data_IF_357921906400
#
_entry.id   IF_357921906400
#
_cell.length_a   1.000
_cell.length_b   1.000
_cell.length_c   1.000
_cell.angle_alpha   90.00
_cell.angle_beta   90.00
_cell.angle_gamma   90.00
#
_symmetry.space_group_name_H-M   'P 1'
#
loop_
_entity.id
_entity.type
_entity.pdbx_description
1 polymer ?
#
# COMPACT_ATOMS: atom_id res chain seq x y z
N UNK A 1 -60.32 12.07 13.88
CA UNK A 1 -60.56 11.03 13.95
C UNK A 1 -61.55 11.54 11.96
N UNK A 2 -60.86 11.02 11.49
CA UNK A 2 -61.66 10.56 9.83
C UNK A 2 -60.66 9.31 9.62
N UNK A 3 -61.80 8.52 9.48
CA UNK A 3 -61.47 6.53 8.66
C UNK A 3 -61.65 6.99 7.61
N UNK A 4 -60.75 6.65 6.43
CA UNK A 4 -60.91 6.29 4.97
C UNK A 4 -61.05 4.41 5.20
N UNK A 5 -62.18 3.51 5.10
CA UNK A 5 -62.16 2.67 4.70
C UNK A 5 -62.28 2.17 2.90
N UNK A 6 -61.53 1.02 2.42
CA UNK A 6 -61.16 0.61 1.56
C UNK A 6 -61.91 -0.90 1.27
N UNK A 7 -62.83 -1.21 0.38
CA UNK A 7 -63.87 -1.83 0.10
C UNK A 7 -63.12 -3.07 -1.15
N UNK A 8 -62.64 -3.95 -0.80
CA UNK A 8 -61.90 -5.12 -1.38
C UNK A 8 -63.31 -5.64 -2.18
N UNK A 9 -63.29 -5.62 -3.56
CA UNK A 9 -64.10 -6.01 -4.66
C UNK A 9 -63.21 -7.15 -5.53
N UNK A 10 -63.86 -8.69 -5.29
CA UNK A 10 -63.08 -9.82 -5.79
C UNK A 10 -63.94 -9.81 -7.45
N UNK A 11 -63.06 -10.13 -8.55
CA UNK A 11 -63.73 -11.16 -9.52
C UNK A 11 -62.68 -11.42 -10.24
N UNK A 12 -62.47 -12.63 -10.54
CA UNK A 12 -62.36 -13.56 -11.58
C UNK A 12 -60.73 -14.23 -11.92
N UNK A 13 -60.41 -15.44 -11.84
CA UNK A 13 -59.42 -16.51 -12.28
C UNK A 13 -59.97 -16.53 -13.44
N UNK A 14 -58.58 -16.08 -14.21
CA UNK A 14 -58.64 -16.61 -16.16
C UNK A 14 -57.43 -17.37 -15.94
N UNK A 15 -57.45 -18.93 -16.21
CA UNK A 15 -56.61 -19.71 -16.14
C UNK A 15 -55.44 -19.69 -17.77
N UNK A 16 -54.42 -19.49 -18.01
CA UNK A 16 -53.61 -19.75 -19.08
C UNK A 16 -52.49 -20.35 -19.16
N UNK A 17 -52.51 -21.36 -20.02
CA UNK A 17 -51.85 -22.61 -19.57
C UNK A 17 -50.67 -22.56 -20.44
N UNK A 18 -49.66 -23.08 -19.10
CA UNK A 18 -48.19 -23.19 -19.15
C UNK A 18 -47.72 -24.08 -20.54
N UNK A 19 -47.25 -23.22 -21.42
CA UNK A 19 -46.29 -23.71 -22.37
C UNK A 19 -44.90 -23.49 -21.93
N UNK A 20 -44.29 -24.47 -21.32
CA UNK A 20 -42.59 -25.00 -20.75
C UNK A 20 -42.03 -24.78 -21.94
N UNK A 21 -41.14 -23.87 -22.66
CA UNK A 21 -40.12 -23.72 -23.29
C UNK A 21 -38.89 -23.92 -22.22
N UNK A 22 -38.12 -25.25 -22.18
CA UNK A 22 -36.66 -25.30 -22.05
C UNK A 22 -35.82 -25.12 -22.79
N UNK A 23 -35.09 -23.71 -22.54
CA UNK A 23 -34.09 -23.20 -22.82
C UNK A 23 -32.78 -23.30 -22.32
N UNK A 24 -32.45 -24.60 -23.40
CA UNK A 24 -30.60 -24.62 -22.63
C UNK A 24 -30.05 -23.60 -22.33
N UNK A 25 -29.98 -23.37 -21.21
CA UNK A 25 -28.74 -22.20 -21.04
C UNK A 25 -27.63 -22.65 -21.01
N UNK A 26 -26.46 -22.68 -22.07
CA UNK A 26 -25.44 -22.89 -21.92
C UNK A 26 -24.77 -21.97 -20.85
N UNK A 27 -24.33 -22.72 -19.77
CA UNK A 27 -23.19 -22.52 -18.83
C UNK A 27 -22.20 -22.14 -19.46
N UNK A 28 -21.88 -20.72 -19.70
CA UNK A 28 -20.81 -20.09 -19.88
C UNK A 28 -20.19 -19.87 -18.78
N UNK A 29 -18.84 -20.66 -18.71
CA UNK A 29 -18.29 -20.64 -17.72
C UNK A 29 -17.42 -19.22 -16.97
N UNK A 30 -17.92 -18.86 -15.79
CA UNK A 30 -17.12 -17.72 -15.46
C UNK A 30 -15.93 -18.35 -15.02
N UNK A 31 -14.96 -17.71 -16.03
CA UNK A 31 -13.04 -17.33 -15.59
C UNK A 31 -13.40 -16.85 -14.44
N UNK A 32 -13.20 -17.64 -13.09
CA UNK A 32 -12.21 -17.14 -12.23
C UNK A 32 -10.89 -16.06 -12.75
N UNK A 33 -10.97 -15.05 -12.16
CA UNK A 33 -9.84 -14.58 -12.38
C UNK A 33 -8.34 -15.27 -12.07
N UNK A 34 -7.30 -15.48 -12.62
CA UNK A 34 -6.25 -16.31 -12.10
C UNK A 34 -5.95 -15.40 -10.75
N UNK A 35 -5.99 -16.32 -9.64
CA UNK A 35 -5.34 -15.90 -8.75
C UNK A 35 -3.94 -15.49 -8.66
N UNK A 36 -3.31 -14.40 -8.28
CA UNK A 36 -2.15 -14.14 -8.06
C UNK A 36 -1.10 -15.42 -7.84
N UNK A 37 -0.28 -15.14 -8.94
CA UNK A 37 0.62 -15.96 -8.29
C UNK A 37 1.56 -15.33 -7.43
N UNK A 38 0.91 -16.40 -6.13
CA UNK A 38 1.32 -16.14 -5.13
C UNK A 38 2.82 -17.24 -4.69
N UNK A 39 4.05 -16.76 -5.35
CA UNK A 39 4.70 -17.30 -5.36
C UNK A 39 5.11 -18.01 -4.19
N UNK A 40 5.04 -19.32 -3.85
CA UNK A 40 5.72 -20.28 -2.99
C UNK A 40 6.83 -19.69 -2.46
N UNK A 41 6.30 -18.82 -1.00
CA UNK A 41 8.30 -18.59 -0.39
C UNK A 41 8.24 -19.75 0.08
N UNK A 42 9.72 -20.19 -0.06
CA UNK A 42 10.25 -21.33 0.15
C UNK A 42 9.98 -21.79 1.50
N UNK A 43 9.00 -22.51 2.05
CA UNK A 43 8.82 -22.83 3.66
C UNK A 43 9.73 -22.66 4.93
N UNK A 44 10.65 -21.84 4.74
CA UNK A 44 11.89 -21.94 5.36
C UNK A 44 12.15 -19.93 5.44
N UNK A 45 10.84 -19.29 4.84
CA UNK A 45 10.88 -17.86 5.46
C UNK A 45 10.40 -17.37 6.43
N UNK A 46 10.90 -16.83 7.46
CA UNK A 46 10.79 -16.64 8.70
C UNK A 46 10.24 -15.11 9.09
N UNK A 47 10.98 -14.52 8.28
CA UNK A 47 10.44 -13.29 8.35
C UNK A 47 10.24 -12.41 6.76
N UNK A 48 9.32 -11.76 6.80
CA UNK A 48 9.11 -11.47 5.75
C UNK A 48 8.10 -10.00 5.02
N UNK A 49 8.39 -9.12 3.86
CA UNK A 49 7.65 -8.44 3.44
C UNK A 49 7.03 -8.51 2.52
N UNK A 50 5.50 -8.11 2.81
CA UNK A 50 4.57 -8.59 2.02
C UNK A 50 3.50 -6.99 1.43
N UNK A 51 3.87 -7.02 -0.27
CA UNK A 51 3.04 -5.69 -0.90
C UNK A 51 1.50 -6.03 -0.75
N UNK A 52 1.21 -4.34 0.38
CA UNK A 52 -0.20 -4.78 0.39
C UNK A 52 -1.00 -4.06 -0.52
N UNK A 53 -0.19 -3.05 -1.10
CA UNK A 53 -0.77 -2.13 -2.17
C UNK A 53 0.38 -0.89 -2.67
N UNK A 54 0.47 -0.73 -3.84
CA UNK A 54 1.62 -0.27 -4.64
C UNK A 54 1.13 1.43 -5.34
N UNK A 55 -0.28 1.73 -5.02
CA UNK A 55 -0.58 3.24 -5.73
C UNK A 55 -0.81 4.05 -4.85
N UNK A 56 -0.24 5.55 -5.03
CA UNK A 56 0.16 7.01 -4.90
C UNK A 56 -1.57 7.31 -4.29
N UNK A 57 -1.48 7.90 -3.04
CA UNK A 57 -2.59 8.97 -2.49
C UNK A 57 -3.58 7.74 -2.44
N UNK A 58 -4.78 8.09 -3.49
CA UNK A 58 -5.85 7.54 -3.06
C UNK A 58 -6.57 5.90 -3.97
N UNK A 59 -5.17 5.79 -4.54
CA UNK A 59 -5.18 4.79 -5.23
C UNK A 59 -5.82 4.89 -6.54
N UNK A 60 -6.23 3.78 -7.54
CA UNK A 60 -7.53 3.71 -8.39
C UNK A 60 -8.33 2.40 -8.28
N UNK A 61 -9.24 2.58 -9.51
CA UNK A 61 -9.82 3.92 -10.19
C UNK A 61 -10.43 5.28 -8.59
N UNK A 62 -9.76 6.49 -9.16
CA UNK A 62 -10.03 7.55 -8.64
C UNK A 62 -11.73 8.05 -8.31
N UNK A 63 -12.03 8.97 -7.57
CA UNK A 63 -13.28 9.92 -7.95
C UNK A 63 -12.90 10.65 -8.90
N UNK A 64 -14.07 10.95 -9.78
CA UNK A 64 -14.82 11.46 -10.75
C UNK A 64 -13.53 10.94 -12.22
N UNK A 65 -13.02 9.94 -12.11
CA UNK A 65 -12.28 9.50 -13.66
C UNK A 65 -13.58 7.97 -14.04
N UNK A 66 -14.67 7.87 -14.47
CA UNK A 66 -15.56 6.78 -14.87
C UNK A 66 -15.00 6.28 -15.64
N UNK A 67 -14.16 6.93 -16.13
CA UNK A 67 -13.56 5.97 -17.70
C UNK A 67 -12.22 5.24 -17.36
N UNK A 68 -11.92 5.46 -16.23
CA UNK A 68 -10.63 4.07 -15.54
C UNK A 68 -11.03 2.63 -15.59
N UNK A 69 -9.97 1.99 -16.33
CA UNK A 69 -10.46 0.74 -16.42
C UNK A 69 -10.34 -0.27 -15.29
N UNK A 70 -10.00 -0.02 -14.44
CA UNK A 70 -9.93 -0.58 -12.86
C UNK A 70 -11.22 -0.26 -12.42
N UNK A 71 -12.41 0.07 -12.90
CA UNK A 71 -14.03 0.10 -12.48
C UNK A 71 -14.39 -1.26 -13.31
N UNK A 72 -13.96 -2.00 -14.28
CA UNK A 72 -13.85 -3.16 -15.01
C UNK A 72 -13.10 -4.01 -15.22
N UNK A 73 -11.35 -4.09 -14.49
CA UNK A 73 -10.78 -4.66 -14.69
C UNK A 73 -10.10 -4.95 -13.08
N UNK A 74 -10.12 -5.27 -12.12
CA UNK A 74 -9.45 -5.81 -10.97
C UNK A 74 -7.97 -5.54 -10.86
N UNK A 75 -7.63 -6.28 -11.90
CA UNK A 75 -6.20 -6.51 -12.19
C UNK A 75 -5.18 -4.55 -12.21
N UNK A 76 -5.97 -3.86 -12.76
CA UNK A 76 -5.71 -2.65 -12.99
C UNK A 76 -6.20 -1.88 -11.79
N UNK A 77 -7.19 -2.60 -10.24
CA UNK A 77 -7.53 -1.46 -9.19
C UNK A 77 -5.85 -1.43 -8.58
N UNK A 78 -5.55 -0.06 -7.89
CA UNK A 78 -4.33 -0.09 -7.07
C UNK A 78 -5.08 0.87 -5.71
N UNK A 79 -4.71 -0.55 -4.88
CA UNK A 79 -4.88 0.06 -3.65
C UNK A 79 -3.39 1.26 -2.87
N UNK A 80 -3.38 1.95 -2.48
CA UNK A 80 -2.68 3.28 -2.44
C UNK A 80 -1.35 2.35 -1.59
N UNK A 81 -0.24 2.61 -1.18
CA UNK A 81 0.86 2.16 -0.83
C UNK A 81 0.76 1.78 0.26
N UNK A 82 1.30 0.40 0.84
CA UNK A 82 1.36 -0.37 2.07
C UNK A 82 1.90 -1.75 2.39
N UNK A 83 2.86 -1.71 3.01
CA UNK A 83 3.80 -3.00 3.21
C UNK A 83 3.17 -3.81 4.72
N UNK A 84 3.31 -4.82 4.70
CA UNK A 84 3.37 -5.60 5.93
C UNK A 84 4.22 -6.67 6.15
N UNK A 85 4.88 -6.66 7.16
CA UNK A 85 6.01 -7.16 7.62
C UNK A 85 5.68 -8.32 8.80
N UNK A 86 6.02 -9.62 8.79
CA UNK A 86 5.62 -10.61 9.43
C UNK A 86 6.90 -11.37 10.00
N UNK A 87 6.89 -11.51 11.13
CA UNK A 87 7.60 -12.38 12.13
C UNK A 87 6.72 -13.48 12.29
N UNK A 88 6.97 -15.10 11.36
CA UNK A 88 6.43 -15.96 11.78
C UNK A 88 6.60 -16.80 12.98
N UNK A 89 7.94 -16.60 13.56
CA UNK A 89 8.60 -17.28 14.66
C UNK A 89 7.95 -17.03 15.73
N UNK A 90 7.62 -15.40 15.68
CA UNK A 90 7.02 -15.04 16.94
C UNK A 90 5.55 -14.43 16.97
N UNK A 91 4.81 -14.69 15.96
CA UNK A 91 3.69 -14.62 15.36
C UNK A 91 3.40 -13.13 15.29
N UNK A 92 4.82 -12.20 15.40
CA UNK A 92 4.18 -10.57 15.39
C UNK A 92 4.29 -10.43 13.42
N UNK A 93 3.07 -8.97 13.31
CA UNK A 93 2.92 -8.42 12.32
C UNK A 93 2.94 -6.80 12.66
N UNK A 94 3.41 -6.23 11.37
CA UNK A 94 3.37 -4.68 11.31
C UNK A 94 2.65 -4.31 10.19
N UNK A 95 2.85 -3.13 9.90
CA UNK A 95 2.04 -2.71 8.82
C UNK A 95 3.08 -1.47 8.74
N UNK A 96 3.27 -0.85 7.61
CA UNK A 96 3.85 0.13 7.06
C UNK A 96 2.47 1.18 6.06
N UNK A 97 2.62 2.17 6.82
CA UNK A 97 1.49 3.01 6.38
C UNK A 97 -0.05 3.03 6.11
N UNK A 98 -1.08 3.12 6.45
CA UNK A 98 -2.29 3.07 6.75
C UNK A 98 -3.09 3.58 6.07
N UNK A 99 -3.37 3.56 5.07
CA UNK A 99 -4.58 3.71 3.87
C UNK A 99 -5.39 3.94 3.68
N UNK A 100 -6.30 4.63 3.48
CA UNK A 100 -7.58 4.84 2.98
C UNK A 100 -8.31 3.28 2.83
N UNK A 101 -7.62 2.73 2.10
CA UNK A 101 -7.92 1.12 1.78
C UNK A 101 -7.33 0.16 2.93
N UNK A 102 -6.99 0.20 3.99
CA UNK A 102 -6.56 -0.49 4.76
C UNK A 102 -7.52 -1.87 5.74
N UNK A 103 -8.82 -1.97 5.65
CA UNK A 103 -9.56 -2.51 5.60
C UNK A 103 -9.31 -4.02 4.62
N UNK A 104 -9.01 -3.79 3.30
CA UNK A 104 -9.05 -4.77 2.17
C UNK A 104 -7.50 -4.94 2.46
N UNK A 105 -6.55 -4.51 2.41
CA UNK A 105 -5.16 -4.54 2.88
C UNK A 105 -4.89 -5.56 4.25
N UNK A 106 -5.29 -5.18 5.65
CA UNK A 106 -5.85 -6.09 6.27
C UNK A 106 -6.17 -7.75 5.59
N UNK A 107 -7.38 -7.75 5.32
CA UNK A 107 -8.06 -8.81 5.06
C UNK A 107 -7.15 -9.49 3.64
N UNK A 108 -6.44 -8.74 2.87
CA UNK A 108 -5.03 -9.66 2.68
C UNK A 108 -3.91 -10.05 3.05
N UNK A 109 -3.75 -9.19 3.86
CA UNK A 109 -2.45 -9.37 4.78
C UNK A 109 -2.89 -11.09 5.85
N UNK A 110 -3.85 -10.87 5.95
CA UNK A 110 -4.92 -12.03 6.50
C UNK A 110 -4.75 -13.27 6.30
N UNK A 111 -5.00 -13.09 4.98
CA UNK A 111 -5.32 -14.30 4.17
C UNK A 111 -3.58 -14.57 3.16
N UNK A 112 -2.38 -13.41 3.19
CA UNK A 112 -1.47 -14.08 2.85
C UNK A 112 -0.82 -14.89 3.94
N UNK A 113 -0.94 -14.24 5.05
CA UNK A 113 -0.02 -15.18 6.19
C UNK A 113 -1.30 -15.80 7.15
N UNK A 114 -2.19 -16.35 6.54
CA UNK A 114 -2.77 -17.74 7.37
C UNK A 114 -3.17 -17.29 8.25
N UNK A 115 -3.50 -15.96 8.53
CA UNK A 115 -4.16 -15.28 10.15
C UNK A 115 -5.81 -15.43 9.58
N UNK A 116 -6.44 -16.45 10.89
CA UNK A 116 -7.88 -16.13 11.32
C UNK A 116 -8.53 -15.55 12.38
N UNK A 117 -9.61 -15.42 12.21
CA UNK A 117 -10.52 -14.70 13.76
C UNK A 117 -10.36 -13.58 13.94
N UNK A 118 -11.37 -12.88 15.30
CA UNK A 118 -11.53 -11.74 15.30
C UNK A 118 -10.31 -10.72 15.81
N UNK A 119 -10.18 -9.20 15.57
CA UNK A 119 -9.95 -8.28 16.01
C UNK A 119 -8.54 -7.72 15.15
N UNK A 120 -7.62 -6.71 15.76
CA UNK A 120 -6.72 -6.48 15.58
C UNK A 120 -5.64 -7.36 15.13
N UNK A 121 -4.92 -7.98 14.15
CA UNK A 121 -3.91 -8.42 14.10
C UNK A 121 -3.02 -8.52 14.09
N UNK A 122 -2.00 -7.13 14.43
CA UNK A 122 -1.04 -5.93 14.27
C UNK A 122 -0.43 -5.67 15.68
N UNK A 123 0.76 -5.64 15.79
CA UNK A 123 1.91 -5.47 16.88
C UNK A 123 2.24 -3.93 16.92
N UNK A 124 1.97 -3.37 15.48
CA UNK A 124 3.09 -2.24 15.37
C UNK A 124 2.77 -1.92 14.08
N UNK A 125 1.89 -0.03 13.99
CA UNK A 125 1.85 0.43 12.65
C UNK A 125 3.15 1.52 12.73
N UNK A 126 3.76 1.32 11.06
CA UNK A 126 4.47 2.29 10.83
C UNK A 126 4.05 3.54 10.11
N UNK A 127 4.23 5.18 10.34
CA UNK A 127 3.91 6.19 9.37
C UNK A 127 5.00 6.35 9.06
N UNK A 128 4.81 6.76 7.46
CA UNK A 128 6.16 7.77 7.02
C UNK A 128 5.45 9.03 7.04
N UNK A 129 4.59 10.04 6.91
CA UNK A 129 3.84 10.99 6.83
C UNK A 129 3.07 11.29 6.85
N UNK A 130 2.12 12.87 6.76
CA UNK A 130 0.64 12.93 6.93
C UNK A 130 0.29 13.36 5.81
N UNK A 131 0.51 12.75 4.75
CA UNK A 131 -0.53 12.32 3.58
C UNK A 131 -1.52 11.61 3.62
N UNK A 132 -2.51 12.00 3.42
CA UNK A 132 -4.12 11.08 3.58
C UNK A 132 -3.89 9.91 3.21
N UNK A 133 -3.31 9.34 1.99
CA UNK A 133 -2.85 8.15 1.27
C UNK A 133 -1.91 6.95 2.45
N UNK A 134 -1.16 7.48 3.48
CA UNK A 134 -0.42 6.82 4.19
C UNK A 134 -1.04 6.87 5.44
N UNK A 135 -1.93 7.87 6.19
CA UNK A 135 -2.26 7.57 7.52
C UNK A 135 -4.12 7.56 7.94
N UNK A 136 -4.80 8.10 6.69
CA UNK A 136 -6.18 8.11 7.24
C UNK A 136 -6.74 7.47 7.23
N UNK A 137 -6.10 6.03 7.18
CA UNK A 137 -7.01 4.93 7.44
C UNK A 137 -6.95 4.39 8.83
N UNK A 138 -5.66 5.05 9.59
CA UNK A 138 -6.13 5.20 11.09
C UNK A 138 -7.31 5.30 11.69
N UNK A 139 -8.37 6.28 11.48
CA UNK A 139 -9.79 6.11 12.03
C UNK A 139 -10.21 4.71 12.02
N UNK A 140 -10.23 4.06 11.08
CA UNK A 140 -10.28 2.01 11.07
C UNK A 140 -10.07 1.45 12.46
N UNK A 141 -9.13 1.90 13.75
CA UNK A 141 -8.62 1.38 14.40
C UNK A 141 -9.61 2.09 15.86
N UNK A 142 -10.14 2.91 15.41
CA UNK A 142 -11.04 3.64 16.76
C UNK A 142 -12.36 2.95 17.03
N UNK A 143 -13.06 2.96 18.11
CA UNK A 143 -14.01 2.55 18.49
C UNK A 143 -15.51 2.38 17.33
N UNK A 144 -15.97 3.04 16.37
CA UNK A 144 -16.22 3.03 15.71
C UNK A 144 -16.66 2.08 14.70
N UNK A 145 -15.39 1.48 14.16
CA UNK A 145 -15.00 0.11 13.80
C UNK A 145 -14.19 -1.17 13.83
N UNK A 146 -12.49 -0.95 14.26
CA UNK A 146 -12.08 -1.81 14.69
C UNK A 146 -11.76 -2.18 16.40
N UNK A 147 -12.47 -1.04 17.29
CA UNK A 147 -12.01 -0.91 18.63
C UNK A 147 -10.89 -1.36 18.61
N UNK A 148 -9.69 -1.21 18.78
CA UNK A 148 -8.29 -1.68 18.77
C UNK A 148 -8.29 -0.80 20.24
N UNK A 149 -7.11 -2.11 20.62
CA UNK A 149 -6.99 -1.62 22.52
C UNK A 149 -5.19 -1.66 22.14
N UNK A 150 -4.79 -0.13 22.98
CA UNK A 150 -3.03 0.62 23.18
C UNK A 150 -3.05 -0.33 21.77
N UNK A 151 -2.78 0.03 20.24
CA UNK A 151 -1.99 -0.51 18.96
C UNK A 151 -1.17 0.78 18.67
N UNK A 152 0.48 0.01 18.83
CA UNK A 152 1.66 0.95 18.69
C UNK A 152 1.29 1.47 17.60
N UNK A 153 1.53 2.44 17.27
CA UNK A 153 1.74 3.49 16.04
C UNK A 153 3.20 4.27 16.44
N UNK A 154 3.90 3.98 15.61
CA UNK A 154 5.53 4.81 15.15
C UNK A 154 5.58 5.60 14.25
N UNK A 155 5.83 6.79 14.58
CA UNK A 155 5.84 8.16 14.06
C UNK A 155 6.87 9.11 14.53
N UNK A 156 7.39 10.18 13.65
CA UNK A 156 8.35 11.13 14.24
C UNK A 156 7.59 12.33 15.05
N UNK A 157 7.85 13.29 15.34
CA UNK A 157 7.87 13.89 16.36
C UNK A 157 6.81 15.23 16.05
N UNK A 158 6.70 15.76 15.05
CA UNK A 158 5.40 16.24 14.09
C UNK A 158 3.97 15.87 13.45
N UNK A 159 4.72 14.23 13.47
CA UNK A 159 3.26 13.29 13.00
C UNK A 159 2.82 13.35 14.29
N UNK A 160 3.52 12.51 15.18
CA UNK A 160 3.09 12.49 16.63
C UNK A 160 1.90 13.74 17.56
N UNK A 161 2.15 14.70 17.31
CA UNK A 161 2.23 15.78 17.74
C UNK A 161 0.78 15.99 16.68
N UNK A 162 0.85 16.35 15.48
CA UNK A 162 -0.74 16.04 14.57
C UNK A 162 -1.59 15.21 14.47
N UNK A 163 -1.35 13.84 15.30
CA UNK A 163 -1.95 12.76 15.44
C UNK A 163 -3.09 13.23 16.56
N UNK A 164 -2.07 13.55 17.63
CA UNK A 164 -2.99 13.89 18.95
C UNK A 164 -4.04 15.26 19.05
N UNK A 165 -3.32 15.94 18.56
CA UNK A 165 -4.40 17.62 18.28
C UNK A 165 -5.31 17.86 17.18
N UNK A 166 -5.38 16.53 16.33
CA UNK A 166 -6.01 16.21 15.43
C UNK A 166 -7.29 15.38 15.16
N UNK A 167 -8.75 16.06 15.19
CA UNK A 167 -9.92 14.66 15.13
C UNK A 167 -9.61 14.07 13.82
N UNK A 168 -10.03 12.79 13.23
CA UNK A 168 -10.47 12.02 14.57
C UNK A 168 -9.81 10.88 15.30
N UNK A 169 -8.06 12.02 14.96
CA UNK A 169 -6.63 10.43 15.66
C UNK A 169 -6.94 11.11 16.71
N UNK A 170 -6.67 12.04 17.23
CA UNK A 170 -6.85 12.38 18.37
C UNK A 170 -7.87 11.77 19.67
N UNK A 171 -8.47 11.37 19.11
CA UNK A 171 -9.82 10.51 19.36
C UNK A 171 -9.09 9.17 20.19
N UNK A 172 -8.79 8.49 19.19
CA UNK A 172 -7.79 7.37 18.94
C UNK A 172 -7.06 7.34 20.07
N UNK A 173 -6.17 8.20 20.29
CA UNK A 173 -5.18 8.52 21.69
C UNK A 173 -5.89 8.27 22.72
N UNK A 174 -6.19 9.53 22.89
CA UNK A 174 -7.21 9.84 24.00
C UNK A 174 -7.94 8.52 24.87
N UNK A 175 -8.82 7.92 24.03
CA UNK A 175 -9.55 6.45 24.72
C UNK A 175 -8.73 5.08 24.25
N UNK A 176 -7.06 5.10 24.19
CA UNK A 176 -6.35 4.23 24.19
C UNK A 176 -6.59 2.83 23.13
N UNK A 177 -7.01 3.42 21.63
CA UNK A 177 -7.13 2.54 20.68
C UNK A 177 -5.93 2.21 20.40
N UNK A 178 -5.19 3.65 20.07
CA UNK A 178 -4.00 3.83 19.82
C UNK A 178 -2.86 4.52 20.73
N UNK A 179 -1.73 3.79 20.65
CA UNK A 179 -0.70 4.08 21.29
C UNK A 179 0.93 4.88 20.77
N UNK A 180 1.03 6.53 20.81
CA UNK A 180 1.69 6.67 20.26
C UNK A 180 3.24 6.23 20.66
N UNK A 181 4.36 5.73 19.54
CA UNK A 181 5.62 5.50 19.78
C UNK A 181 6.40 6.44 18.98
N UNK A 182 7.29 7.25 19.77
CA UNK A 182 7.74 8.60 18.84
C UNK A 182 9.01 7.82 18.61
N UNK A 183 9.87 8.36 17.25
CA UNK A 183 10.73 7.94 16.25
C UNK A 183 11.55 9.07 16.45
N UNK A 184 12.85 8.61 15.95
CA UNK A 184 14.32 9.84 16.11
C UNK A 184 15.01 9.13 14.48
N UNK A 185 15.27 10.18 13.86
CA UNK A 185 15.83 10.26 12.50
C UNK A 185 17.15 8.85 12.68
N UNK A 186 17.45 8.12 11.68
CA UNK A 186 18.63 7.03 12.14
C UNK A 186 18.55 6.41 13.36
N UNK A 187 17.38 6.16 14.35
CA UNK A 187 17.75 5.48 15.78
C UNK A 187 16.78 3.95 15.25
N UNK A 188 17.46 3.30 15.48
CA UNK A 188 16.69 1.89 15.04
C UNK A 188 15.70 1.93 16.58
N UNK A 189 14.34 0.75 15.85
CA UNK A 189 13.60 0.11 16.77
C UNK A 189 13.24 -1.10 17.01
N UNK A 190 13.78 -1.32 18.11
CA UNK A 190 14.36 -3.19 18.18
C UNK A 190 12.46 -3.73 18.16
N UNK A 191 12.32 -4.57 16.94
CA UNK A 191 11.15 -5.51 17.06
C UNK A 191 11.37 -7.14 17.61
N UNK A 192 12.59 -7.22 17.24
CA UNK A 192 13.50 -8.75 18.29
C UNK A 192 15.09 -8.39 18.17
N UNK A 193 15.11 -9.73 18.80
CA UNK A 193 16.78 -9.83 18.37
C UNK A 193 17.32 -9.70 16.83
N UNK A 194 16.50 -10.06 16.17
CA UNK A 194 17.09 -10.14 14.27
C UNK A 194 16.19 -9.34 13.69
N UNK A 195 15.47 -8.22 14.36
CA UNK A 195 14.65 -7.21 13.55
C UNK A 195 14.52 -5.79 13.71
N UNK A 196 14.78 -5.23 13.34
CA UNK A 196 14.99 -3.69 13.51
C UNK A 196 14.02 -2.81 12.59
N UNK A 197 13.51 -1.90 12.79
CA UNK A 197 12.98 -0.55 11.85
C UNK A 197 13.78 0.59 12.26
N UNK A 198 14.37 1.08 11.28
CA UNK A 198 15.23 2.30 11.30
C UNK A 198 14.30 3.77 10.42
N UNK A 199 14.10 4.68 10.59
CA UNK A 199 13.42 5.67 9.57
C UNK A 199 14.52 6.67 9.29
N UNK A 200 14.64 7.09 8.01
CA UNK A 200 15.60 7.74 7.28
C UNK A 200 14.48 9.17 7.24
N UNK A 201 14.57 10.06 7.55
CA UNK A 201 14.31 11.26 6.92
C UNK A 201 14.48 11.84 5.28
N UNK A 202 13.60 12.30 4.70
CA UNK A 202 13.54 12.19 3.23
C UNK A 202 12.77 13.62 3.22
N UNK A 203 13.53 14.65 2.12
CA UNK A 203 12.86 15.77 1.73
C UNK A 203 11.12 15.36 0.67
N UNK A 204 10.88 16.51 1.35
CA UNK A 204 8.92 16.09 0.72
C UNK A 204 7.79 17.24 1.27
N UNK A 205 7.42 17.58 0.87
CA UNK A 205 6.18 18.38 1.57
C UNK A 205 5.68 17.98 2.61
N UNK A 206 6.12 18.60 3.88
CA UNK A 206 5.93 18.32 5.40
C UNK A 206 5.39 19.23 5.82
N UNK A 207 3.83 19.86 5.00
CA UNK A 207 3.05 20.56 5.65
C UNK A 207 2.84 20.20 7.30
N UNK A 208 2.02 19.03 7.34
CA UNK A 208 1.76 18.43 9.14
C UNK A 208 2.87 18.28 9.53
N UNK A 209 3.75 16.85 8.95
CA UNK A 209 4.62 15.89 10.35
C UNK A 209 6.22 15.98 9.15
N UNK A 210 6.90 15.73 9.45
CA UNK A 210 8.42 14.77 8.97
C UNK A 210 7.91 13.69 8.21
N UNK A 211 8.59 13.41 6.84
CA UNK A 211 8.56 12.71 6.06
C UNK A 211 9.51 11.56 6.39
N UNK A 212 9.48 10.15 6.36
CA UNK A 212 10.04 9.19 6.35
C UNK A 212 10.31 7.92 6.00
N UNK A 213 11.30 7.83 5.35
CA UNK A 213 11.40 6.34 4.83
C UNK A 213 11.89 5.18 5.93
N UNK A 214 12.26 4.18 5.66
CA UNK A 214 12.47 2.97 6.57
C UNK A 214 13.41 1.96 6.24
N UNK A 215 14.34 1.70 6.99
CA UNK A 215 15.25 0.51 6.54
C UNK A 215 14.79 -0.58 7.65
N UNK A 216 14.01 -1.54 7.14
CA UNK A 216 14.09 -2.69 7.81
C UNK A 216 14.83 -3.96 7.73
N UNK A 217 15.24 -4.30 8.44
CA UNK A 217 16.53 -5.63 8.71
C UNK A 217 16.21 -6.84 9.39
N UNK A 218 16.08 -7.90 8.73
CA UNK A 218 16.13 -9.05 8.94
C UNK A 218 17.15 -9.06 9.22
N UNK A 219 17.10 -10.85 9.70
CA UNK A 219 18.46 -11.85 9.78
C UNK A 219 19.90 -12.03 9.15
N UNK A 220 18.98 -11.81 7.83
CA UNK A 220 19.64 -12.41 6.58
C UNK A 220 19.73 -11.45 5.35
N UNK A 221 18.52 -10.34 5.81
CA UNK A 221 18.64 -9.35 4.50
C UNK A 221 17.79 -8.21 5.15
N UNK A 222 17.61 -6.87 3.81
CA UNK A 222 17.59 -5.41 4.65
C UNK A 222 17.01 -5.34 3.54
N UNK A 223 15.40 -4.51 3.59
CA UNK A 223 14.71 -3.57 2.59
C UNK A 223 14.59 -2.14 3.29
N UNK A 224 14.81 -1.10 1.80
CA UNK A 224 14.76 0.06 2.34
C UNK A 224 12.97 0.39 1.57
N UNK A 225 12.52 1.42 2.19
CA UNK A 225 11.11 1.55 1.99
C UNK A 225 11.19 2.93 1.57
N UNK A 226 11.06 3.99 0.68
CA UNK A 226 10.83 5.17 0.32
C UNK A 226 9.72 5.65 -0.42
N UNK A 227 8.34 5.52 -0.28
CA UNK A 227 7.52 5.49 -1.34
C UNK A 227 7.10 6.53 -1.58
N UNK A 228 7.65 7.67 -0.77
CA UNK A 228 7.37 9.42 -1.21
C UNK A 228 8.12 10.18 -1.12
N UNK A 229 9.14 10.69 -1.86
CA UNK A 229 10.11 11.57 -1.55
C UNK A 229 10.32 12.97 -2.95
N UNK A 230 10.41 14.01 -2.79
CA UNK A 230 10.59 15.26 -3.26
C UNK A 230 11.33 14.55 -4.70
N UNK A 231 12.82 14.47 -4.16
CA UNK A 231 14.24 14.29 -5.25
C UNK A 231 15.21 13.48 -4.43
N UNK A 232 15.86 12.95 -4.87
CA UNK A 232 17.21 12.14 -5.04
C UNK A 232 18.00 13.23 -4.91
N UNK A 233 18.53 14.11 -5.43
CA UNK A 233 19.40 14.78 -5.76
C UNK A 233 19.16 15.58 -4.12
N UNK A 234 17.94 16.34 -4.11
CA UNK A 234 17.57 16.79 -2.16
C UNK A 234 18.09 16.08 -0.83
N UNK A 235 17.90 14.62 -1.42
CA UNK A 235 18.17 13.90 -0.37
C UNK A 235 19.58 13.84 -0.02
N UNK A 236 20.02 13.80 -1.33
CA UNK A 236 21.81 13.83 -0.83
C UNK A 236 22.20 14.82 -0.40
N UNK A 237 22.08 16.08 -1.03
CA UNK A 237 22.41 18.00 -0.21
C UNK A 237 21.71 17.92 0.97
N UNK A 238 20.49 17.58 1.49
CA UNK A 238 20.16 18.17 2.51
C UNK A 238 20.36 17.25 3.79
N UNK A 239 19.87 15.97 3.33
CA UNK A 239 20.00 14.98 4.29
C UNK A 239 21.38 13.88 4.54
N UNK A 240 22.94 14.50 3.71
CA UNK A 240 23.65 13.42 3.26
C UNK A 240 23.49 11.88 3.14
N UNK A 241 22.17 11.69 1.99
CA UNK A 241 22.45 9.86 2.31
C UNK A 241 21.72 9.81 0.30
N UNK A 242 22.72 9.21 -0.04
CA UNK A 242 23.05 8.77 -1.20
C UNK A 242 21.71 7.37 -1.72
N UNK A 243 20.85 7.98 -2.72
CA UNK A 243 20.15 6.69 -2.69
C UNK A 243 20.56 5.57 -3.86
N UNK A 244 21.86 5.75 -4.44
CA UNK A 244 22.88 4.50 -5.31
C UNK A 244 23.32 4.19 -3.83
N UNK A 245 23.79 4.40 -3.00
CA UNK A 245 24.52 3.97 -2.05
C UNK A 245 23.49 2.95 -0.68
N UNK A 246 22.54 3.69 -0.71
CA UNK A 246 21.38 2.87 0.19
C UNK A 246 21.29 1.46 -0.98
N UNK A 247 21.08 2.02 -2.12
CA UNK A 247 20.59 0.36 -2.73
C UNK A 247 21.64 -0.41 -3.07
N UNK A 248 22.78 -0.05 -2.51
CA UNK A 248 23.67 -1.08 -2.76
C UNK A 248 23.97 -1.51 -1.48
N UNK A 249 23.37 -1.24 -0.24
CA UNK A 249 23.86 -1.44 1.14
C UNK A 249 22.70 -2.78 1.14
N UNK A 250 20.97 -2.67 0.47
CA UNK A 250 20.12 -3.54 0.93
C UNK A 250 20.43 -4.20 -0.06
N UNK A 251 18.72 -5.34 0.43
CA UNK A 251 18.75 -6.77 -0.65
C UNK A 251 17.59 -6.30 -1.93
N UNK A 252 16.80 -4.97 -0.63
CA UNK A 252 15.39 -4.45 -1.63
C UNK A 252 15.43 -3.33 -1.27
N UNK A 253 15.15 -2.69 -2.66
CA UNK A 253 14.86 -1.21 -2.56
C UNK A 253 13.02 -1.07 -3.38
N UNK A 254 11.97 -0.45 -2.26
CA UNK A 254 11.02 -0.11 -2.63
C UNK A 254 11.05 1.51 -2.50
N UNK A 255 11.07 2.06 -3.94
CA UNK A 255 11.04 3.52 -4.20
C UNK A 255 10.39 3.88 -5.14
N UNK A 256 10.22 5.54 -4.43
CA UNK A 256 9.37 6.13 -5.23
C UNK A 256 8.91 5.70 -6.84
N UNK A 257 7.99 6.17 -7.63
CA UNK A 257 7.74 5.72 -8.62
C UNK A 257 6.74 6.30 -9.38
N UNK A 258 5.88 7.53 -8.34
CA UNK A 258 4.77 8.24 -8.74
C UNK A 258 4.38 8.94 -10.08
N UNK A 259 5.24 9.00 -11.63
CA UNK A 259 5.04 9.25 -12.17
C UNK A 259 6.02 8.34 -13.29
N UNK A 260 6.25 7.91 -14.21
CA UNK A 260 7.06 7.20 -15.40
C UNK A 260 8.09 8.41 -16.33
N UNK A 261 7.55 9.32 -16.29
CA UNK A 261 8.26 10.53 -17.11
C UNK A 261 7.58 11.91 -16.72
N UNK A 262 7.95 12.89 -17.56
CA UNK A 262 7.86 14.54 -17.78
C UNK A 262 6.79 14.22 -18.74
N UNK A 263 5.71 13.37 -19.26
CA UNK A 263 4.86 13.51 -20.33
C UNK A 263 3.39 12.93 -19.52
N UNK A 264 3.61 11.87 -18.71
CA UNK A 264 2.73 11.93 -18.10
C UNK A 264 1.04 12.70 -18.01
N UNK A 265 1.33 13.77 -17.27
CA UNK A 265 0.13 14.48 -17.33
C UNK A 265 -0.28 15.25 -18.38
N UNK A 266 -1.12 14.85 -19.31
CA UNK A 266 -1.21 16.09 -20.19
C UNK A 266 -1.48 17.55 -20.09
N UNK A 267 -1.05 18.60 -20.55
CA UNK A 267 -1.46 19.90 -20.35
C UNK A 267 -0.61 20.35 -18.98
N UNK A 268 -0.13 19.60 -18.20
CA UNK A 268 0.29 20.02 -16.81
C UNK A 268 1.97 20.39 -16.72
N UNK A 269 2.96 21.21 -16.44
CA UNK A 269 3.69 21.60 -16.09
C UNK A 269 4.61 20.65 -15.00
N UNK A 270 5.34 19.38 -15.13
CA UNK A 270 5.45 18.28 -14.40
C UNK A 270 6.79 18.91 -13.43
N UNK A 271 7.52 19.86 -13.61
CA UNK A 271 8.47 20.49 -12.91
C UNK A 271 7.98 20.93 -11.59
N UNK A 272 6.62 21.29 -11.44
CA UNK A 272 6.03 21.73 -10.65
C UNK A 272 5.63 20.78 -9.37
N UNK A 273 5.92 19.28 -9.58
CA UNK A 273 5.41 18.46 -8.78
C UNK A 273 6.24 17.31 -8.92
N UNK A 274 6.50 17.77 -7.37
CA UNK A 274 8.30 17.04 -6.82
C UNK A 274 7.98 15.24 -6.95
N UNK A 275 8.11 14.81 -7.54
CA UNK A 275 8.61 13.27 -7.05
C UNK A 275 9.61 12.95 -8.51
N UNK A 276 10.63 11.96 -8.11
CA UNK A 276 11.92 11.51 -9.28
C UNK A 276 10.44 10.60 -10.31
N UNK A 277 11.00 11.01 -11.40
CA UNK A 277 10.67 9.90 -12.56
C UNK A 277 11.24 8.52 -12.24
N UNK A 278 10.18 7.18 -13.37
CA UNK A 278 10.83 6.42 -12.80
C UNK A 278 12.28 6.38 -14.13
N UNK A 279 12.32 6.61 -15.35
CA UNK A 279 12.87 7.22 -16.00
C UNK A 279 14.42 7.66 -15.15
N UNK A 280 13.88 8.85 -14.76
CA UNK A 280 15.24 9.55 -14.08
C UNK A 280 15.43 8.26 -13.09
N UNK A 281 14.87 7.60 -12.13
CA UNK A 281 15.33 6.72 -11.15
C UNK A 281 16.55 5.37 -11.83
N UNK A 282 15.77 5.29 -13.11
CA UNK A 282 16.15 4.22 -13.82
C UNK A 282 17.77 4.39 -14.89
N UNK A 283 17.65 6.17 -14.88
CA UNK A 283 19.33 6.99 -15.62
C UNK A 283 20.31 6.49 -14.38
N UNK A 284 19.93 6.78 -13.08
CA UNK A 284 20.75 6.54 -12.07
C UNK A 284 21.42 5.63 -12.28
N UNK A 285 21.16 4.16 -12.37
CA UNK A 285 21.07 3.39 -12.12
C UNK A 285 21.49 2.34 -13.43
N UNK A 286 21.79 3.69 -14.46
CA UNK A 286 21.95 2.61 -15.83
C UNK A 286 23.23 1.72 -16.17
N UNK A 287 24.43 2.41 -15.56
CA UNK A 287 26.05 1.60 -15.46
C UNK A 287 25.80 0.65 -14.29
N UNK A 288 24.82 0.30 -13.09
CA UNK A 288 25.17 -0.29 -12.55
C UNK A 288 24.95 -2.08 -12.62
N UNK A 289 25.57 -2.79 -12.13
CA UNK A 289 25.43 -4.20 -12.20
C UNK A 289 24.07 -4.64 -12.36
N UNK A 290 23.42 -5.47 -12.87
CA UNK A 290 22.40 -6.03 -13.26
C UNK A 290 21.84 -6.94 -11.31
N UNK A 291 22.78 -7.02 -10.95
CA UNK A 291 22.00 -7.53 -9.64
C UNK A 291 21.54 -6.34 -8.52
N UNK A 292 22.42 -5.35 -9.03
CA UNK A 292 22.26 -3.72 -8.20
C UNK A 292 20.29 -3.39 -8.85
N UNK A 293 20.24 -3.60 -9.83
CA UNK A 293 19.40 -2.91 -10.43
C UNK A 293 18.21 -3.62 -10.31
N UNK A 294 18.46 -5.23 -10.36
CA UNK A 294 16.90 -5.90 -9.95
C UNK A 294 16.65 -5.55 -8.12
N UNK A 295 17.56 -5.02 -7.29
CA UNK A 295 16.82 -4.84 -5.99
C UNK A 295 16.04 -4.01 -6.03
N UNK A 296 16.00 -2.74 -6.79
CA UNK A 296 15.09 -1.80 -6.80
C UNK A 296 13.30 -2.08 -7.73
N UNK A 297 12.31 -2.20 -6.65
CA UNK A 297 11.11 -2.54 -6.69
C UNK A 297 10.22 -1.01 -6.59
N UNK A 298 10.24 -0.62 -7.81
CA UNK A 298 9.06 1.18 -8.29
C UNK A 298 7.85 0.86 -7.28
N UNK A 299 7.39 1.24 -6.64
CA UNK A 299 6.10 1.52 -5.88
C UNK A 299 5.52 2.71 -5.78
N UNK A 300 4.44 3.10 -5.31
CA UNK A 300 4.06 4.73 -5.39
C UNK A 300 3.45 4.79 -6.17
N UNK A 301 2.94 4.47 -7.67
CA UNK A 301 2.63 4.56 -8.60
C UNK A 301 1.37 5.04 -8.27
N UNK A 302 1.18 6.56 -9.55
CA UNK A 302 -0.03 6.90 -9.62
C UNK A 302 -1.21 6.45 -10.66
N UNK A 303 -2.27 6.61 -10.36
CA UNK A 303 -3.41 6.15 -11.55
C UNK A 303 -3.18 6.47 -12.67
N UNK A 304 -2.25 7.28 -12.84
CA UNK A 304 -2.37 7.84 -14.17
C UNK A 304 -0.71 6.88 -15.31
N UNK A 305 0.40 6.84 -14.07
CA UNK A 305 1.32 5.70 -14.38
C UNK A 305 1.12 4.17 -15.66
N UNK A 306 1.79 4.51 -16.30
CA UNK A 306 1.63 3.41 -17.32
C UNK A 306 2.34 2.05 -16.69
N UNK A 307 3.19 2.35 -16.05
CA UNK A 307 3.52 0.97 -15.37
C UNK A 307 2.26 0.31 -14.71
N UNK A 308 1.32 0.86 -14.12
CA UNK A 308 0.06 0.26 -13.79
C UNK A 308 -0.40 -0.94 -14.31
N UNK A 309 -0.37 -0.72 -15.82
CA UNK A 309 -0.70 -1.74 -16.39
C UNK A 309 0.42 -2.43 -16.90
N UNK A 310 -0.16 -4.37 -16.17
CA UNK A 310 1.65 -4.99 -16.55
C UNK A 310 2.00 -5.16 -18.10
N UNK A 311 1.42 -5.13 -19.04
CA UNK A 311 0.86 -5.16 -20.55
C UNK A 311 1.54 -3.75 -20.87
N UNK A 312 1.81 -2.88 -20.55
CA UNK A 312 2.24 -1.38 -20.98
C UNK A 312 3.90 -1.79 -21.71
N UNK A 313 3.69 -0.60 -22.48
CA UNK A 313 5.09 -0.82 -23.56
C UNK A 313 6.19 0.02 -22.29
N UNK A 314 5.80 0.72 -20.75
CA UNK A 314 6.37 1.42 -19.98
C UNK A 314 6.77 0.22 -19.09
N UNK A 315 5.93 -0.43 -18.54
CA UNK A 315 6.21 -2.16 -17.77
C UNK A 315 7.43 -2.85 -18.29
N UNK A 316 7.16 -3.41 -19.97
CA UNK A 316 8.23 -3.94 -20.69
C UNK A 316 9.69 -3.02 -20.50
N UNK A 317 9.78 -1.76 -21.16
CA UNK A 317 10.86 -1.17 -20.37
C UNK A 317 11.67 -1.47 -19.45
N UNK A 318 10.41 -0.90 -17.96
CA UNK A 318 11.49 -1.35 -16.93
C UNK A 318 12.03 -2.72 -16.34
N UNK A 319 11.14 -3.68 -16.84
CA UNK A 319 11.66 -4.90 -16.80
C UNK A 319 12.85 -5.66 -17.18
N UNK A 320 12.68 -4.87 -18.90
CA UNK A 320 13.85 -5.14 -19.92
C UNK A 320 15.10 -4.92 -19.20
N UNK A 321 15.25 -3.57 -18.64
CA UNK A 321 16.17 -2.73 -18.05
C UNK A 321 16.63 -3.66 -16.67
N UNK A 322 16.17 -4.27 -16.63
CA UNK A 322 16.82 -5.12 -15.07
C UNK A 322 15.86 -4.78 -13.74
N UNK A 323 14.58 -3.97 -13.69
CA UNK A 323 14.36 -3.41 -12.31
C UNK A 323 13.07 -4.17 -12.64
N UNK A 324 12.45 -3.73 -11.00
CA UNK A 324 11.31 -4.29 -10.89
C UNK A 324 10.09 -3.64 -10.38
N UNK A 325 8.92 -3.78 -10.37
CA UNK A 325 7.64 -2.95 -10.14
C UNK A 325 6.81 -4.10 -8.92
N UNK A 326 7.10 -2.92 -7.75
CA UNK A 326 5.87 -3.66 -7.05
C UNK A 326 4.42 -3.95 -7.02
N UNK A 327 4.13 -5.27 -7.01
CA UNK A 327 2.69 -5.74 -7.37
C UNK A 327 2.13 -5.83 -5.96
N UNK A 328 0.63 -5.64 -5.82
CA UNK A 328 -0.16 -6.27 -4.68
C UNK A 328 0.09 -7.46 -4.78
N UNK A 329 0.86 -8.20 -3.37
CA UNK A 329 0.72 -9.55 -3.02
C UNK A 329 2.30 -10.00 -3.05
N UNK A 330 3.11 -9.20 -3.84
CA UNK A 330 4.79 -9.92 -3.54
C UNK A 330 5.56 -9.68 -2.53
N UNK A 331 5.90 -10.65 -2.20
CA UNK A 331 6.91 -10.94 -1.12
C UNK A 331 8.12 -10.98 -1.23
N UNK A 332 8.87 -10.65 -0.12
CA UNK A 332 10.28 -10.74 -0.28
C UNK A 332 10.89 -11.35 1.14
N UNK A 333 11.66 -11.92 1.53
CA UNK A 333 12.34 -12.60 2.26
C UNK A 333 13.47 -11.95 3.18
N UNK A 334 13.26 -11.72 4.59
CA UNK A 334 14.60 -10.91 5.56
C UNK A 334 15.16 -11.86 6.48
N UNK A 335 13.94 -13.39 6.65
CA UNK A 335 15.21 -13.83 7.31
C UNK A 335 14.46 -15.44 7.04
N UNK A 336 15.20 -16.46 7.00
CA UNK A 336 15.13 -17.78 7.11
C UNK A 336 15.22 -18.43 7.96
#
# INVERSE_FOLDING_TARGET
MIGFGVNMDGSSLKSWGSALLLGACSLGGCSEAPAPDTGALNAACKTELIVLGAGQDAGAPQIGNSQDSGWNDPALQLYPVSLGLVDHDRGKRYLFDTSPHVTAQLRLFDALTGREGKGVHLDGVFITHAHIGHYAGLMFFGREAAGARDLPVYVMPRMAAFLRENGPWGQLVELGNISIRDLSDRMAVDLSDALTVTPLQVPHRDEYSETVGYVITGADASALFVPDIDSWEEWQTEYAVSIVDMVTEVNYAFVDASFFDDHELVGRDMSEIPHPRVTETMALFAEAPADIRKRIHFIHYNHTNPVRDPASAETRTVLDAGFKIARRGDRVCLGS
#
